data_IF_974256839630
#
_entry.id   IF_974256839630
#
_cell.length_a   1.000
_cell.length_b   1.000
_cell.length_c   1.000
_cell.angle_alpha   90.00
_cell.angle_beta   90.00
_cell.angle_gamma   90.00
#
_symmetry.space_group_name_H-M   'P 1'
#
loop_
_entity.id
_entity.type
_entity.pdbx_description
1 polymer ?
#
# COMPACT_ATOMS: atom_id res chain seq x y z
N UNK A 1 25.34 16.58 -6.54
CA UNK A 1 24.11 15.93 -6.08
C UNK A 1 24.01 14.53 -5.20
N UNK A 2 23.21 15.54 -3.49
CA UNK A 2 23.29 14.10 -2.56
C UNK A 2 23.11 12.86 -2.92
N UNK A 3 23.46 11.65 -2.35
CA UNK A 3 23.11 10.21 -2.90
C UNK A 3 21.76 10.11 -2.41
N UNK A 4 20.94 10.76 -1.34
CA UNK A 4 19.62 10.28 -1.87
C UNK A 4 18.71 10.84 -2.81
N UNK A 5 19.16 11.91 -3.50
CA UNK A 5 18.81 12.85 -4.74
C UNK A 5 19.59 11.67 -5.92
N UNK A 6 19.96 11.24 -5.62
CA UNK A 6 20.72 10.12 -7.11
C UNK A 6 19.20 9.07 -6.97
N UNK A 7 20.04 8.24 -5.77
CA UNK A 7 19.12 6.93 -5.40
C UNK A 7 17.28 7.52 -5.54
N UNK A 8 16.33 8.50 -5.00
CA UNK A 8 15.21 8.73 -5.65
C UNK A 8 14.96 9.03 -7.05
N UNK A 9 16.05 9.64 -7.68
CA UNK A 9 15.46 9.69 -9.04
C UNK A 9 15.90 8.84 -9.68
N UNK A 10 16.77 7.30 -9.55
CA UNK A 10 17.07 6.15 -9.55
C UNK A 10 15.72 5.17 -9.44
N UNK A 11 15.38 5.55 -8.44
CA UNK A 11 14.05 4.50 -7.77
C UNK A 11 12.86 5.22 -8.21
N UNK A 12 12.58 6.42 -8.75
CA UNK A 12 11.54 7.03 -9.63
C UNK A 12 11.77 6.63 -11.09
N UNK A 13 12.85 6.55 -11.02
CA UNK A 13 13.62 6.19 -12.84
C UNK A 13 12.99 4.86 -12.89
N UNK A 14 13.15 4.07 -12.14
CA UNK A 14 13.16 2.41 -11.69
C UNK A 14 11.47 1.92 -11.71
N UNK A 15 10.90 2.75 -10.90
CA UNK A 15 9.07 2.74 -10.90
C UNK A 15 8.67 3.53 -12.42
N UNK A 16 9.08 4.25 -13.05
CA UNK A 16 8.64 4.67 -14.25
C UNK A 16 9.34 3.95 -15.54
N UNK A 17 10.53 2.73 -15.62
CA UNK A 17 10.96 2.23 -16.21
C UNK A 17 9.93 0.69 -16.59
N UNK A 18 9.87 0.81 -15.08
CA UNK A 18 8.97 -0.73 -15.17
C UNK A 18 7.19 -0.20 -15.27
N UNK A 19 6.98 0.81 -14.91
CA UNK A 19 5.48 1.68 -15.53
C UNK A 19 5.53 1.33 -17.09
N UNK A 20 6.53 2.37 -17.40
CA UNK A 20 6.83 1.95 -19.28
C UNK A 20 6.80 0.51 -19.72
N UNK A 21 7.45 -0.34 -18.96
CA UNK A 21 7.70 -1.65 -19.65
C UNK A 21 6.62 -2.50 -19.46
N UNK A 22 5.90 -2.27 -18.24
CA UNK A 22 4.49 -2.80 -18.25
C UNK A 22 3.60 -1.92 -19.15
N UNK A 23 3.19 -0.71 -19.62
CA UNK A 23 2.54 -0.03 -20.52
C UNK A 23 3.36 -0.17 -21.99
N UNK A 24 4.41 -1.02 -22.23
CA UNK A 24 4.67 -1.19 -23.59
C UNK A 24 4.52 -2.31 -23.74
N UNK A 25 4.83 -3.46 -23.05
CA UNK A 25 4.84 -4.96 -22.85
C UNK A 25 3.86 -5.73 -22.06
N UNK A 26 2.80 -5.12 -21.33
CA UNK A 26 1.31 -5.47 -21.15
C UNK A 26 0.82 -5.50 -22.65
N UNK A 27 1.04 -6.91 -23.38
CA UNK A 27 0.28 -7.53 -24.25
C UNK A 27 -0.80 -7.66 -23.45
N UNK A 28 -2.06 -7.80 -23.30
CA UNK A 28 -3.10 -8.64 -23.20
C UNK A 28 -3.58 -9.60 -22.52
N UNK A 29 -2.47 -10.43 -22.59
CA UNK A 29 -2.05 -11.39 -21.72
C UNK A 29 -2.01 -12.26 -20.24
N UNK A 30 -2.83 -12.72 -19.81
CA UNK A 30 -3.15 -12.96 -18.62
C UNK A 30 -2.28 -13.51 -17.63
N UNK A 31 -1.50 -13.85 -18.20
CA UNK A 31 0.07 -14.57 -17.70
C UNK A 31 1.08 -13.22 -17.12
N UNK A 32 1.12 -12.17 -17.69
CA UNK A 32 1.88 -10.98 -17.23
C UNK A 32 1.23 -10.13 -16.11
N UNK A 33 -0.14 -10.08 -15.63
CA UNK A 33 -0.48 -9.54 -14.88
C UNK A 33 -0.32 -10.09 -13.00
N UNK A 34 -0.90 -11.30 -13.58
CA UNK A 34 -0.75 -12.29 -12.71
C UNK A 34 1.13 -12.07 -12.31
N UNK A 35 2.47 -12.45 -12.63
CA UNK A 35 3.43 -12.31 -12.44
C UNK A 35 3.63 -10.91 -11.71
N UNK A 36 2.94 -10.04 -12.43
CA UNK A 36 3.00 -8.40 -11.35
C UNK A 36 2.29 -7.96 -9.99
N UNK A 37 1.36 -8.71 -10.08
CA UNK A 37 0.41 -9.40 -8.79
C UNK A 37 1.51 -9.88 -7.38
N UNK A 38 1.86 -11.40 -8.49
CA UNK A 38 2.56 -12.09 -7.47
C UNK A 38 3.84 -11.45 -6.63
N UNK A 39 4.77 -10.60 -7.73
CA UNK A 39 6.05 -9.87 -7.67
C UNK A 39 5.57 -9.07 -6.59
N UNK A 40 4.49 -8.07 -6.66
CA UNK A 40 3.78 -6.83 -5.45
C UNK A 40 4.19 -8.05 -4.36
N UNK A 41 3.13 -9.18 -4.15
CA UNK A 41 2.93 -9.64 -3.26
C UNK A 41 4.07 -10.55 -2.70
N UNK A 42 5.09 -10.82 -3.20
CA UNK A 42 6.40 -11.10 -3.00
C UNK A 42 7.06 -9.85 -1.93
N UNK A 43 7.24 -8.76 -2.24
CA UNK A 43 7.44 -7.47 -1.84
C UNK A 43 7.02 -6.75 -0.53
N UNK A 44 5.57 -6.81 -0.66
CA UNK A 44 4.67 -6.89 0.39
C UNK A 44 5.25 -7.70 1.55
N UNK A 45 5.14 -8.74 1.39
CA UNK A 45 5.30 -10.13 2.44
C UNK A 45 6.78 -9.83 3.55
N UNK A 46 7.62 -9.86 2.14
CA UNK A 46 8.83 -9.38 2.64
C UNK A 46 9.23 -8.29 3.49
N UNK A 47 8.23 -6.83 2.90
CA UNK A 47 8.20 -5.79 4.00
C UNK A 47 7.10 -6.00 4.94
N UNK A 48 6.36 -6.48 5.32
CA UNK A 48 5.46 -7.17 6.43
C UNK A 48 5.90 -7.94 7.38
N UNK A 49 6.71 -9.03 6.75
CA UNK A 49 7.25 -9.78 7.91
C UNK A 49 8.63 -9.21 8.28
N UNK A 50 9.38 -8.76 7.63
CA UNK A 50 10.52 -8.04 8.30
C UNK A 50 10.41 -6.92 8.95
N UNK A 51 9.28 -5.85 8.45
CA UNK A 51 8.72 -4.84 9.49
C UNK A 51 8.41 -5.14 10.91
N UNK A 52 7.70 -6.61 10.63
CA UNK A 52 7.03 -7.25 12.45
C UNK A 52 8.49 -7.19 12.99
N UNK A 53 9.05 -7.78 12.25
CA UNK A 53 10.54 -8.34 13.58
C UNK A 53 11.39 -7.17 13.60
N UNK A 54 11.39 -6.38 13.35
CA UNK A 54 12.25 -5.13 13.82
C UNK A 54 11.25 -4.15 14.56
N UNK A 55 9.87 -4.36 14.44
CA UNK A 55 9.00 -3.78 15.07
C UNK A 55 8.67 -4.48 16.46
N UNK A 56 9.10 -6.02 16.39
CA UNK A 56 8.95 -6.50 17.87
C UNK A 56 10.19 -6.43 18.88
N UNK A 57 11.81 -6.66 17.65
CA UNK A 57 12.64 -6.43 18.68
C UNK A 57 12.87 -4.59 19.77
N UNK A 58 12.50 -4.14 18.69
CA UNK A 58 12.35 -2.48 19.41
C UNK A 58 11.31 -2.94 20.52
N UNK A 59 10.32 -2.98 20.23
CA UNK A 59 9.04 -3.03 21.28
C UNK A 59 9.43 -3.96 22.49
N UNK A 60 10.43 -5.07 22.12
CA UNK A 60 10.75 -6.20 23.71
C UNK A 60 11.97 -5.77 23.47
N UNK A 61 12.74 -4.49 23.88
CA UNK A 61 13.78 -4.05 24.51
C UNK A 61 13.81 -4.11 25.54
N UNK A 62 14.66 -4.14 26.26
CA UNK A 62 15.23 -3.67 27.86
C UNK A 62 15.28 -2.42 28.06
N UNK A 63 14.33 -2.11 28.85
CA UNK A 63 14.06 -0.70 29.14
C UNK A 63 12.50 0.05 28.83
N UNK A 64 11.84 -0.75 28.24
CA UNK A 64 10.12 -0.56 27.35
C UNK A 64 9.59 -0.48 28.08
N UNK A 65 8.40 0.23 28.27
CA UNK A 65 6.99 0.33 29.08
C UNK A 65 6.15 -1.43 29.30
N UNK A 66 6.09 -1.82 30.27
CA UNK A 66 5.28 -2.89 30.03
C UNK A 66 3.91 -3.15 29.05
N UNK A 67 3.47 -1.79 29.34
CA UNK A 67 2.34 -1.35 28.89
C UNK A 67 2.13 -1.35 26.65
N UNK A 68 3.42 -0.86 26.51
CA UNK A 68 3.88 -1.04 25.26
C UNK A 68 3.94 -2.07 24.86
N UNK A 69 4.64 -3.17 25.77
CA UNK A 69 4.78 -4.66 25.32
C UNK A 69 3.30 -5.31 25.11
N UNK A 70 2.31 -5.13 26.52
CA UNK A 70 1.08 -5.54 26.50
C UNK A 70 0.56 -5.18 25.03
N UNK A 71 0.34 -3.81 24.91
CA UNK A 71 -0.54 -3.10 23.72
C UNK A 71 0.37 -3.54 22.29
N UNK A 72 0.86 -4.34 22.09
CA UNK A 72 1.88 -4.99 21.10
C UNK A 72 1.72 -6.35 21.05
N UNK A 73 1.24 -6.96 21.34
CA UNK A 73 0.54 -8.48 22.01
C UNK A 73 -1.11 -8.63 21.97
N UNK A 74 -1.55 -7.27 22.51
CA UNK A 74 -3.49 -6.96 21.97
C UNK A 74 -3.39 -6.80 20.70
N UNK A 75 -2.83 -5.73 20.36
CA UNK A 75 -3.01 -5.25 18.52
C UNK A 75 -2.93 -6.24 17.78
N UNK A 76 -1.67 -7.10 18.11
CA UNK A 76 -1.35 -8.25 16.87
C UNK A 76 -2.19 -9.23 17.15
N UNK A 77 -3.21 -9.35 18.25
CA UNK A 77 -4.33 -10.70 18.43
C UNK A 77 -5.31 -10.09 17.38
N UNK A 78 -5.25 -8.87 18.40
CA UNK A 78 -6.56 -8.29 17.41
C UNK A 78 -7.06 -8.16 15.75
N UNK A 79 -5.84 -7.98 15.45
CA UNK A 79 -5.51 -8.15 13.81
C UNK A 79 -5.74 -9.28 13.21
N UNK A 80 -4.80 -10.32 13.87
CA UNK A 80 -5.06 -11.85 13.41
C UNK A 80 -6.51 -12.01 13.65
N UNK A 81 -6.75 -12.35 14.85
CA UNK A 81 -8.24 -12.51 15.27
C UNK A 81 -9.60 -11.88 14.00
N UNK A 82 -9.59 -10.50 14.38
CA UNK A 82 -10.29 -9.94 13.12
C UNK A 82 -9.89 -10.40 11.41
N UNK A 83 -9.21 -10.43 10.88
CA UNK A 83 -9.07 -10.80 9.82
C UNK A 83 -9.61 -12.11 9.86
N UNK A 84 -8.98 -13.21 10.76
CA UNK A 84 -9.90 -14.52 10.48
C UNK A 84 -11.15 -14.30 10.55
N UNK A 85 -11.51 -13.87 11.63
CA UNK A 85 -13.25 -13.31 10.82
C UNK A 85 -13.90 -12.97 10.48
N UNK A 86 -13.04 -12.24 9.42
CA UNK A 86 -13.55 -11.24 8.37
C UNK A 86 -13.17 -12.42 6.72
N UNK A 87 -12.23 -13.05 6.97
CA UNK A 87 -12.15 -14.37 6.13
C UNK A 87 -13.09 -15.42 6.19
N UNK A 88 -13.37 -15.93 7.30
CA UNK A 88 -14.18 -17.32 7.53
C UNK A 88 -15.56 -16.61 7.23
N UNK A 89 -16.46 -15.54 7.54
CA UNK A 89 -17.37 -15.27 7.01
C UNK A 89 -17.70 -14.78 5.40
N UNK A 90 -16.41 -14.83 4.92
CA UNK A 90 -16.09 -14.14 3.17
C UNK A 90 -16.53 -12.96 3.24
N UNK A 91 -16.10 -12.08 3.90
CA UNK A 91 -16.97 -10.97 3.25
C UNK A 91 -15.24 -9.87 3.47
N UNK A 92 -14.37 -10.87 2.48
CA UNK A 92 -13.11 -10.15 1.74
C UNK A 92 -12.93 -8.73 0.93
N UNK A 93 -14.52 -7.91 0.91
CA UNK A 93 -14.68 -6.86 0.16
C UNK A 93 -14.81 -5.69 1.02
N UNK A 94 -14.85 -6.11 2.60
CA UNK A 94 -14.77 -5.12 3.84
C UNK A 94 -13.17 -5.26 4.45
N UNK A 95 -12.51 -5.82 3.61
CA UNK A 95 -10.89 -6.50 4.37
C UNK A 95 -10.43 -5.71 3.20
N UNK A 96 -10.55 -5.57 2.00
CA UNK A 96 -10.08 -4.37 0.97
C UNK A 96 -10.42 -3.09 2.01
N UNK A 97 -11.78 -2.32 1.91
CA UNK A 97 -11.85 -1.44 2.32
C UNK A 97 -11.60 -1.20 3.72
N UNK A 98 -10.97 -1.46 4.22
CA UNK A 98 -10.09 -1.12 5.37
C UNK A 98 -9.00 -0.97 5.47
N UNK A 99 -8.49 -2.20 4.44
CA UNK A 99 -7.00 -1.92 4.29
C UNK A 99 -6.50 -0.93 3.63
N UNK A 100 -7.04 -0.66 2.07
CA UNK A 100 -7.00 0.31 1.39
C UNK A 100 -6.94 1.65 1.86
N UNK A 101 -7.84 2.54 2.33
CA UNK A 101 -7.46 3.92 3.07
C UNK A 101 -6.25 3.90 4.26
N UNK A 102 -6.84 3.10 5.37
CA UNK A 102 -5.55 3.06 6.15
C UNK A 102 -4.43 2.75 5.31
N UNK A 103 -3.91 1.93 4.49
CA UNK A 103 -2.94 1.60 4.01
C UNK A 103 -2.18 3.15 2.88
N UNK A 104 -3.01 4.09 2.62
CA UNK A 104 -2.87 5.17 1.99
C UNK A 104 -2.38 6.23 3.20
N UNK A 105 -3.58 6.26 4.16
CA UNK A 105 -2.66 7.04 5.07
C UNK A 105 -1.07 6.54 5.83
N UNK A 106 -1.29 5.59 5.54
CA UNK A 106 0.07 4.78 6.53
C UNK A 106 1.18 5.49 5.39
N UNK A 107 1.12 4.80 4.17
CA UNK A 107 2.36 5.51 3.10
C UNK A 107 2.77 6.72 2.97
N UNK A 108 1.08 7.83 3.12
CA UNK A 108 1.15 9.30 2.74
C UNK A 108 2.18 9.63 4.32
N UNK A 109 1.80 9.26 5.22
CA UNK A 109 2.29 9.83 5.98
C UNK A 109 3.56 9.79 6.54
N UNK A 110 4.09 8.55 6.58
CA UNK A 110 5.44 8.05 6.10
C UNK A 110 6.04 8.18 4.68
N UNK A 111 5.78 8.90 3.82
CA UNK A 111 6.31 9.25 2.67
C UNK A 111 6.17 11.06 2.87
N UNK A 112 5.31 11.70 3.41
CA UNK A 112 5.43 12.92 4.05
C UNK A 112 6.86 13.48 5.19
N UNK A 113 6.78 12.14 5.93
CA UNK A 113 7.67 12.62 6.92
C UNK A 113 8.93 12.07 5.93
N UNK A 114 9.17 11.10 5.53
CA UNK A 114 10.38 10.83 4.70
C UNK A 114 10.88 11.96 3.61
N UNK A 115 9.87 12.32 2.54
CA UNK A 115 10.35 13.15 1.76
C UNK A 115 10.64 14.55 2.82
N UNK A 116 10.08 15.11 3.83
CA UNK A 116 10.61 16.57 4.22
C UNK A 116 11.78 16.24 5.00
N UNK A 117 11.94 14.82 5.94
CA UNK A 117 13.41 14.68 5.97
C UNK A 117 14.77 14.54 5.06
N UNK A 118 13.83 14.00 3.34
CA UNK A 118 15.11 13.77 2.41
C UNK A 118 15.22 15.31 2.37
N UNK A 119 14.91 16.34 1.90
CA UNK A 119 14.70 17.32 1.39
C UNK A 119 14.60 18.59 2.47
N UNK A 120 14.76 18.60 3.79
CA UNK A 120 14.42 19.57 4.39
C UNK A 120 13.12 20.41 4.45
N UNK A 121 12.48 20.41 3.13
CA UNK A 121 11.04 20.79 3.17
C UNK A 121 9.80 20.65 3.42
N UNK A 122 9.12 21.38 4.42
CA UNK A 122 8.34 20.75 5.25
C UNK A 122 6.56 20.80 3.79
N UNK A 123 6.38 19.96 3.66
CA UNK A 123 5.46 19.95 2.44
C UNK A 123 3.66 19.85 3.53
N UNK A 124 2.79 20.39 2.77
CA UNK A 124 1.54 21.37 3.78
C UNK A 124 1.05 19.91 4.17
N UNK A 125 0.03 19.97 4.66
CA UNK A 125 -0.85 18.98 5.01
C UNK A 125 -1.51 19.12 3.67
N UNK A 126 -2.11 20.05 2.94
CA UNK A 126 -2.97 20.28 1.88
C UNK A 126 -2.83 19.47 0.68
N UNK A 127 -1.74 19.14 0.92
CA UNK A 127 -1.29 18.21 -0.46
C UNK A 127 -1.20 16.74 -0.22
N UNK A 128 -1.46 16.21 1.39
CA UNK A 128 -1.69 14.93 1.83
C UNK A 128 -2.44 14.83 1.88
N UNK A 129 -3.82 15.98 2.17
CA UNK A 129 -5.10 16.11 2.57
C UNK A 129 -6.01 15.36 0.76
N UNK A 130 -5.34 16.24 -0.14
CA UNK A 130 -5.72 16.25 -2.18
C UNK A 130 -5.69 14.55 -2.04
N UNK A 131 -3.93 14.11 -1.71
CA UNK A 131 -3.60 13.29 -2.14
C UNK A 131 -4.57 11.74 -1.93
N UNK A 132 -4.77 11.72 -0.41
CA UNK A 132 -5.56 10.95 0.40
C UNK A 132 -7.00 10.65 -0.13
N UNK A 133 -7.56 11.96 -0.46
CA UNK A 133 -9.27 12.20 -0.73
C UNK A 133 -9.17 11.53 -2.42
N UNK A 134 -8.89 12.07 -3.00
CA UNK A 134 -8.17 11.56 -4.63
C UNK A 134 -8.52 10.10 -4.78
N UNK A 135 -7.18 9.36 -3.90
CA UNK A 135 -7.17 7.82 -4.15
C UNK A 135 -8.46 7.19 -3.24
N UNK A 136 -8.66 7.89 -2.41
CA UNK A 136 -9.52 6.87 -1.51
C UNK A 136 -11.19 7.06 -2.27
N UNK A 137 -11.33 8.22 -3.55
CA UNK A 137 -12.61 8.85 -4.07
C UNK A 137 -12.32 7.52 -5.50
N UNK A 138 -11.56 7.04 -5.81
CA UNK A 138 -11.05 6.71 -7.34
C UNK A 138 -11.72 5.17 -6.44
N UNK A 139 -11.26 4.44 -5.37
CA UNK A 139 -11.49 3.29 -4.59
C UNK A 139 -12.90 3.37 -4.55
N UNK A 140 -13.20 4.25 -3.83
CA UNK A 140 -15.25 4.01 -3.36
C UNK A 140 -15.71 3.95 -4.92
N UNK A 141 -15.33 4.64 -5.89
CA UNK A 141 -15.89 4.89 -6.97
C UNK A 141 -16.12 3.42 -7.97
N UNK A 142 -14.45 2.33 -7.39
CA UNK A 142 -14.60 1.75 -8.08
C UNK A 142 -15.34 -0.01 -7.33
N UNK A 143 -15.46 0.55 -6.30
CA UNK A 143 -16.50 -0.64 -5.55
C UNK A 143 -18.14 -0.93 -6.09
N UNK A 144 -18.61 -0.11 -6.60
CA UNK A 144 -19.74 -0.50 -7.22
C UNK A 144 -19.53 -0.80 -8.76
N UNK A 145 -19.16 -2.08 -8.80
CA UNK A 145 -18.83 -2.51 -10.14
C UNK A 145 -20.08 -1.79 -11.62
N UNK A 146 -20.94 -1.23 -11.00
CA UNK A 146 -22.00 -0.43 -12.41
C UNK A 146 -21.72 0.46 -11.98
N UNK A 147 -21.33 1.82 -11.73
CA UNK A 147 -20.47 3.37 -11.83
C UNK A 147 -20.75 3.56 -13.28
N UNK A 148 -21.24 5.08 -13.45
CA UNK A 148 -21.24 5.92 -14.97
C UNK A 148 -20.04 5.30 -15.74
N UNK A 149 -18.71 5.36 -15.01
CA UNK A 149 -17.58 5.54 -15.42
C UNK A 149 -16.95 3.87 -15.34
N UNK A 150 -16.98 2.92 -14.97
CA UNK A 150 -16.37 1.36 -14.82
C UNK A 150 -17.68 0.53 -14.92
N UNK A 151 -17.34 -0.25 -16.32
CA UNK A 151 -17.12 -1.60 -16.81
C UNK A 151 -16.65 -2.44 -15.85
N UNK A 152 -17.45 -3.60 -15.29
CA UNK A 152 -16.60 -4.58 -14.31
C UNK A 152 -16.41 -5.44 -16.08
N UNK A 153 -15.43 -5.68 -16.26
CA UNK A 153 -14.75 -6.38 -16.64
C UNK A 153 -13.53 -7.21 -15.45
N UNK A 154 -14.78 -7.71 -14.30
CA UNK A 154 -14.47 -8.85 -13.42
C UNK A 154 -15.08 -10.21 -13.89
N UNK A 155 -14.34 -10.53 -15.11
CA UNK A 155 -14.08 -11.90 -16.06
C UNK A 155 -13.77 -12.99 -14.53
N UNK A 156 -13.74 -12.62 -13.69
CA UNK A 156 -12.89 -13.09 -12.42
C UNK A 156 -13.33 -13.34 -11.20
N UNK A 157 -14.24 -12.28 -10.90
CA UNK A 157 -15.33 -12.11 -9.45
C UNK A 157 -16.52 -13.09 -9.94
N UNK A 158 -16.71 -14.48 -9.13
CA UNK A 158 -17.63 -15.12 -9.37
C UNK A 158 -18.69 -15.31 -9.00
N UNK A 159 -19.79 -13.56 -8.59
CA UNK A 159 -20.44 -13.34 -7.85
C UNK A 159 -20.91 -12.03 -9.01
N UNK A 160 -22.55 -12.66 -9.12
CA UNK A 160 -23.35 -11.43 -10.26
C UNK A 160 -23.11 -10.29 -9.52
N UNK A 161 -23.15 -8.87 -10.26
CA UNK A 161 -23.13 -7.36 -9.39
C UNK A 161 -24.24 -7.47 -8.85
N UNK A 162 -25.81 -7.96 -9.35
CA UNK A 162 -26.94 -7.67 -8.60
C UNK A 162 -27.32 -8.60 -7.34
N UNK A 163 -26.31 -9.25 -7.13
CA UNK A 163 -26.10 -9.95 -5.75
C UNK A 163 -25.14 -9.34 -4.96
N UNK A 164 -24.25 -8.43 -5.38
CA UNK A 164 -23.12 -8.01 -4.73
C UNK A 164 -23.13 -6.81 -3.96
N UNK A 165 -24.40 -5.99 -5.21
CA UNK A 165 -24.95 -4.42 -4.92
C UNK A 165 -25.65 -4.35 -3.67
N UNK A 166 -26.41 -5.29 -3.50
CA UNK A 166 -27.20 -5.62 -2.24
C UNK A 166 -26.41 -5.81 -0.93
N UNK A 167 -25.85 -6.61 -0.89
CA UNK A 167 -24.43 -7.23 0.17
C UNK A 167 -23.73 -5.62 0.73
N UNK A 168 -23.24 -4.71 0.01
CA UNK A 168 -22.57 -3.31 0.30
C UNK A 168 -23.89 -2.79 0.63
N UNK A 169 -24.86 -2.69 0.31
CA UNK A 169 -26.11 -1.71 1.05
C UNK A 169 -26.21 -1.62 2.47
N UNK A 170 -25.76 -3.24 2.57
CA UNK A 170 -26.01 -3.70 4.39
C UNK A 170 -24.94 -2.68 5.36
N UNK A 171 -24.16 -2.55 4.98
CA UNK A 171 -23.05 -1.43 5.42
C UNK A 171 -22.83 -0.40 4.90
N UNK A 172 -23.31 0.92 4.03
CA UNK A 172 -23.10 2.00 3.64
C UNK A 172 -24.50 2.13 2.03
N UNK A 173 -24.94 3.38 2.61
CA UNK A 173 -25.67 3.42 1.59
C UNK A 173 -25.04 3.45 -0.21
N UNK A 174 -25.48 3.35 -0.78
CA UNK A 174 -25.16 3.28 -2.21
C UNK A 174 -24.53 4.97 -2.66
N UNK A 175 -24.98 5.86 -2.18
CA UNK A 175 -24.46 7.50 -2.57
C UNK A 175 -23.13 7.63 -1.62
N UNK A 176 -22.89 6.91 -0.61
CA UNK A 176 -21.48 6.71 -0.28
C UNK A 176 -20.63 6.88 -1.48
N UNK A 177 -20.72 5.84 -2.29
CA UNK A 177 -19.30 4.92 -3.06
C UNK A 177 -19.90 5.61 -4.83
N UNK A 178 -20.86 6.36 -4.86
CA UNK A 178 -20.82 7.20 -6.51
C UNK A 178 -20.87 8.87 -6.07
N UNK A 179 -22.38 8.94 -5.78
CA UNK A 179 -22.33 10.62 -5.85
C UNK A 179 -21.14 11.26 -4.86
N UNK A 180 -20.90 10.72 -3.56
CA UNK A 180 -19.94 10.82 -2.55
C UNK A 180 -18.20 11.16 -3.02
N UNK A 181 -18.34 10.19 -3.55
CA UNK A 181 -16.76 9.78 -3.53
C UNK A 181 -16.68 10.83 -5.13
N UNK A 182 -17.70 10.99 -6.05
CA UNK A 182 -17.70 12.23 -7.10
C UNK A 182 -17.34 13.50 -6.71
N UNK A 183 -17.97 13.76 -5.00
CA UNK A 183 -17.51 14.86 -4.71
C UNK A 183 -16.50 15.22 -3.96
N UNK A 184 -16.25 14.17 -3.76
CA UNK A 184 -14.82 13.99 -2.71
C UNK A 184 -13.91 13.96 -4.01
N UNK A 185 -13.98 13.47 -5.58
CA UNK A 185 -12.73 13.44 -6.40
C UNK A 185 -12.58 14.82 -6.83
N UNK A 186 -13.80 15.73 -7.07
CA UNK A 186 -13.67 17.24 -7.76
C UNK A 186 -13.61 17.94 -6.51
N UNK A 187 -13.67 17.65 -5.17
CA UNK A 187 -13.13 18.97 -4.12
C UNK A 187 -11.24 18.57 -3.58
N UNK A 188 -10.81 17.16 -3.89
CA UNK A 188 -9.59 17.12 -3.39
C UNK A 188 -8.63 17.15 -5.08
N UNK A 189 -9.02 17.35 -5.87
CA UNK A 189 -8.56 17.76 -7.32
C UNK A 189 -8.37 19.10 -6.66
N UNK A 190 -9.60 20.05 -6.29
CA UNK A 190 -9.28 21.79 -6.37
C UNK A 190 -7.97 21.72 -5.03
N UNK A 191 -8.59 21.13 -4.23
CA UNK A 191 -7.69 21.26 -2.79
C UNK A 191 -5.67 20.58 -3.21
N UNK A 192 -5.82 19.90 -4.24
CA UNK A 192 -4.55 19.76 -4.75
C UNK A 192 -3.67 20.97 -5.63
N UNK A 193 -5.18 21.63 -6.29
CA UNK A 193 -4.36 22.64 -7.24
C UNK A 193 -3.98 23.73 -6.72
N UNK A 194 -4.91 23.86 -5.63
CA UNK A 194 -4.87 24.91 -4.10
C UNK A 194 -3.39 25.08 -3.59
N UNK A 195 -3.50 23.93 -3.00
CA UNK A 195 -1.63 23.26 -2.68
C UNK A 195 -1.08 23.77 -3.24
N UNK A 196 -0.37 23.29 -4.41
CA UNK A 196 0.40 23.72 -6.14
C UNK A 196 0.24 25.17 -5.76
N UNK A 197 -0.55 26.10 -6.11
CA UNK A 197 -0.68 27.23 -6.30
C UNK A 197 -0.40 28.23 -5.14
N UNK A 198 -0.75 28.07 -3.76
CA UNK A 198 -0.37 28.61 -2.63
C UNK A 198 1.13 28.34 -2.16
N UNK A 199 2.00 27.15 -2.92
CA UNK A 199 3.19 26.86 -1.87
C UNK A 199 4.18 27.69 -3.33
N UNK A 200 3.88 27.82 -4.28
CA UNK A 200 4.78 28.06 -5.70
C UNK A 200 5.66 27.36 -5.73
N UNK A 201 5.64 25.73 -5.45
CA UNK A 201 6.27 25.00 -5.44
C UNK A 201 5.85 23.76 -7.09
N UNK A 202 6.08 24.88 -7.99
CA UNK A 202 5.93 24.71 -9.46
C UNK A 202 6.14 23.94 -9.97
N UNK A 203 8.09 23.31 -9.59
CA UNK A 203 8.63 22.53 -10.31
C UNK A 203 7.97 20.91 -9.60
N UNK A 204 7.84 20.63 -8.44
CA UNK A 204 7.29 19.56 -8.01
C UNK A 204 5.61 19.27 -8.06
N UNK A 205 4.75 20.73 -8.05
CA UNK A 205 3.28 20.53 -7.86
C UNK A 205 2.56 20.25 -9.06
N UNK A 206 3.32 20.78 -10.71
CA UNK A 206 3.17 20.55 -12.15
C UNK A 206 3.04 18.91 -12.60
N UNK A 207 4.14 18.07 -12.12
CA UNK A 207 4.35 17.07 -12.30
C UNK A 207 3.15 15.95 -11.38
N UNK A 208 3.06 16.66 -9.97
CA UNK A 208 1.77 16.05 -9.40
C UNK A 208 0.52 15.88 -9.61
N UNK A 209 -0.05 17.39 -10.41
CA UNK A 209 -1.31 17.70 -10.84
C UNK A 209 -1.35 16.57 -12.39
N UNK A 210 -0.02 16.72 -13.14
CA UNK A 210 -0.13 15.84 -14.24
C UNK A 210 -0.63 14.43 -14.10
N UNK A 211 0.20 13.74 -12.94
CA UNK A 211 0.19 12.37 -12.41
C UNK A 211 -1.22 11.72 -12.24
N UNK A 212 -1.97 13.23 -11.10
CA UNK A 212 -3.17 12.85 -10.61
C UNK A 212 -4.29 13.27 -12.17
N UNK A 213 -3.91 14.03 -12.85
CA UNK A 213 -5.03 14.01 -14.13
C UNK A 213 -5.14 12.65 -14.79
N UNK A 214 -4.14 12.35 -15.15
CA UNK A 214 -3.40 11.38 -16.16
C UNK A 214 -3.98 9.85 -15.05
N UNK A 215 -3.89 9.64 -13.91
CA UNK A 215 -4.37 8.62 -13.40
C UNK A 215 -5.84 8.87 -12.97
N UNK A 216 -6.24 9.81 -12.77
CA UNK A 216 -8.03 10.24 -13.05
C UNK A 216 -8.43 9.44 -14.26
N UNK A 217 -7.95 10.20 -15.73
CA UNK A 217 -8.27 9.85 -16.91
C UNK A 217 -8.12 8.50 -16.68
N UNK A 218 -7.34 7.48 -16.97
CA UNK A 218 -6.80 6.32 -17.20
C UNK A 218 -7.89 5.50 -16.19
N UNK A 219 -8.07 5.74 -14.96
CA UNK A 219 -9.13 5.11 -14.31
C UNK A 219 -10.48 5.02 -14.78
N UNK A 220 -11.46 6.47 -14.86
CA UNK A 220 -12.09 6.91 -15.34
C UNK A 220 -12.71 5.90 -16.85
N UNK A 221 -12.04 6.26 -17.92
CA UNK A 221 -12.16 6.06 -19.49
C UNK A 221 -11.49 5.35 -19.87
N UNK A 222 -10.33 4.67 -19.93
CA UNK A 222 -9.55 4.14 -20.62
C UNK A 222 -9.18 2.48 -19.78
N UNK A 223 -8.96 2.49 -18.71
CA UNK A 223 -8.99 0.61 -18.41
C UNK A 223 -9.23 0.58 -17.10
N UNK A 224 -10.51 -0.27 -16.79
CA UNK A 224 -10.78 -0.38 -15.21
C UNK A 224 -9.84 -1.43 -14.87
N UNK A 225 -8.65 -2.22 -15.58
CA UNK A 225 -7.29 -2.68 -14.96
C UNK A 225 -6.24 -1.89 -14.87
N UNK A 226 -6.22 -0.38 -15.01
CA UNK A 226 -4.94 0.05 -14.75
C UNK A 226 -5.40 0.87 -13.50
N UNK A 227 -6.28 0.63 -12.60
CA UNK A 227 -6.38 1.41 -11.41
C UNK A 227 -5.37 0.39 -11.00
N UNK A 228 -5.80 -1.51 -11.14
CA UNK A 228 -4.83 -2.48 -10.86
C UNK A 228 -3.72 -1.81 -10.58
N UNK A 229 -2.88 -1.82 -12.01
CA UNK A 229 -1.40 -1.31 -11.92
C UNK A 229 -0.87 -0.28 -11.40
N UNK A 230 -2.02 0.84 -11.19
CA UNK A 230 -1.22 2.26 -10.38
C UNK A 230 -1.23 1.66 -9.14
N UNK A 231 -2.13 1.04 -8.65
CA UNK A 231 -1.55 0.11 -6.57
C UNK A 231 -0.59 -0.57 -7.03
N UNK A 232 -0.70 -1.45 -7.54
CA UNK A 232 0.65 -2.19 -7.96
C UNK A 232 1.88 -1.53 -7.59
N UNK A 233 2.28 -0.67 -8.71
CA UNK A 233 2.97 0.11 -8.91
C UNK A 233 3.34 1.15 -7.53
N UNK A 234 2.16 1.92 -6.89
CA UNK A 234 2.66 2.68 -5.51
C UNK A 234 3.09 1.82 -4.59
N UNK A 235 2.09 0.40 -4.44
CA UNK A 235 2.84 -0.46 -3.71
C UNK A 235 4.19 -0.98 -3.89
N UNK A 236 4.33 -1.36 -4.66
CA UNK A 236 5.80 -1.93 -4.90
C UNK A 236 7.07 -0.74 -5.08
N UNK A 237 6.42 0.60 -5.26
CA UNK A 237 7.15 1.57 -5.25
C UNK A 237 7.77 2.09 -3.80
N UNK A 238 6.14 1.68 -3.01
CA UNK A 238 6.89 1.83 -1.63
C UNK A 238 7.38 1.01 -0.78
N UNK A 239 7.08 0.00 -0.83
CA UNK A 239 8.49 -1.77 -0.61
C UNK A 239 9.76 -1.29 -1.06
N UNK A 240 9.87 -0.68 -2.60
CA UNK A 240 11.37 -0.78 -2.96
C UNK A 240 11.95 0.39 -2.27
N UNK A 241 11.14 1.84 -2.12
CA UNK A 241 11.89 3.23 -1.30
C UNK A 241 11.99 2.89 0.36
N UNK A 242 11.26 1.86 0.67
CA UNK A 242 11.68 1.35 2.38
C UNK A 242 12.88 1.12 2.17
N UNK A 243 12.60 -0.27 1.28
CA UNK A 243 14.04 -1.12 1.32
C UNK A 243 15.18 -0.70 1.68
N UNK A 244 15.26 0.72 -0.03
CA UNK A 244 16.89 1.12 -0.40
C UNK A 244 17.16 1.98 0.87
N UNK A 245 15.96 2.89 1.46
CA UNK A 245 16.04 3.83 2.87
C UNK A 245 16.44 3.15 4.14
N UNK A 246 16.03 1.78 4.35
CA UNK A 246 16.92 1.10 5.31
C UNK A 246 18.26 0.81 4.87
N UNK A 247 18.56 0.06 3.75
CA UNK A 247 19.35 0.02 3.11
C UNK A 247 21.15 1.19 3.26
N UNK A 248 20.42 1.75 3.13
CA UNK A 248 21.37 3.06 3.23
C UNK A 248 21.90 3.58 4.37
N UNK A 249 20.81 3.26 5.74
CA UNK A 249 20.69 3.31 6.62
C UNK A 249 21.56 2.32 7.49
N UNK A 250 21.62 1.49 7.21
CA UNK A 250 22.07 0.48 7.94
C UNK A 250 23.84 0.22 7.04
N UNK A 251 23.50 1.35 5.63
CA UNK A 251 25.36 1.38 5.41
C UNK A 251 26.19 1.97 6.18
N UNK A 252 25.41 3.16 6.62
CA UNK A 252 26.21 4.24 7.89
C UNK A 252 26.83 3.75 8.88
N UNK A 253 26.36 2.59 8.99
CA UNK A 253 26.61 1.98 10.71
C UNK A 253 27.28 0.48 10.42
N UNK A 254 28.10 -0.24 11.29
CA UNK A 254 28.79 -1.41 11.43
C UNK A 254 28.29 -2.45 10.52
N UNK A 255 29.23 -2.63 9.10
CA UNK A 255 29.22 -3.87 8.14
C UNK A 255 28.25 -4.67 8.67
N UNK A 256 28.00 -5.35 9.89
CA UNK A 256 27.58 -6.74 10.13
C UNK A 256 26.31 -6.44 10.10
N UNK A 257 25.66 -5.07 10.97
CA UNK A 257 23.92 -4.84 10.49
C UNK A 257 24.03 -4.74 9.08
N UNK A 258 24.57 -4.46 8.10
CA UNK A 258 23.83 -4.37 6.71
C UNK A 258 24.08 -5.54 6.21
N UNK A 259 24.85 -6.42 6.72
CA UNK A 259 25.16 -7.67 6.01
C UNK A 259 23.73 -8.60 6.89
N UNK A 260 23.26 -8.39 8.29
CA UNK A 260 22.38 -8.95 8.72
C UNK A 260 20.90 -8.50 8.32
N UNK A 261 21.00 -7.30 7.47
CA UNK A 261 19.60 -6.51 7.36
C UNK A 261 19.68 -7.47 5.77
N UNK A 262 20.50 -7.49 4.56
CA UNK A 262 20.52 -8.22 3.63
C UNK A 262 19.91 -9.46 3.76
N UNK A 263 20.67 -10.20 4.70
CA UNK A 263 20.42 -11.84 4.77
C UNK A 263 19.39 -11.87 5.19
N UNK A 264 18.78 -10.74 6.03
CA UNK A 264 17.34 -11.09 6.47
C UNK A 264 16.25 -11.12 5.50
N UNK A 265 16.13 -10.28 4.31
CA UNK A 265 15.91 -9.98 3.14
C UNK A 265 15.65 -10.59 2.32
N UNK A 266 17.10 -11.99 1.75
CA UNK A 266 17.34 -12.51 1.22
C UNK A 266 16.89 -14.30 1.91
N UNK A 267 16.72 -14.35 3.48
CA UNK A 267 15.64 -15.40 3.49
C UNK A 267 14.12 -15.40 3.68
N UNK A 268 13.66 -14.31 3.28
CA UNK A 268 12.62 -14.39 3.16
C UNK A 268 11.76 -13.96 1.91
N UNK A 269 12.69 -13.48 0.67
CA UNK A 269 12.16 -12.92 -0.54
C UNK A 269 12.83 -13.89 -1.69
N UNK A 270 13.62 -15.35 -1.34
CA UNK A 270 14.09 -16.35 -1.91
C UNK A 270 13.05 -17.26 -1.43
N UNK A 271 12.79 -17.68 -0.53
CA UNK A 271 11.50 -18.72 -0.88
C UNK A 271 10.53 -18.52 -0.75
N UNK A 272 10.03 -17.11 -0.97
CA UNK A 272 8.77 -16.84 -1.58
C UNK A 272 9.06 -16.54 -3.28
N UNK A 273 9.87 -16.41 -3.87
CA UNK A 273 9.96 -16.51 -5.16
C UNK A 273 10.40 -17.45 -5.95
N UNK A 274 11.25 -18.81 -4.82
CA UNK A 274 11.37 -20.14 -5.15
C UNK A 274 9.60 -20.73 -5.30
N UNK A 275 8.49 -19.95 -4.25
CA UNK A 275 7.31 -20.73 -4.12
C UNK A 275 6.47 -20.09 -5.33
N UNK A 276 6.77 -18.60 -6.09
CA UNK A 276 6.48 -18.32 -6.75
C UNK A 276 6.54 -19.00 -8.22
N UNK A 277 7.73 -19.66 -8.48
CA UNK A 277 8.36 -20.46 -9.83
C UNK A 277 7.85 -21.53 -9.88
N UNK A 278 7.46 -22.12 -8.29
CA UNK A 278 7.29 -23.64 -8.30
C UNK A 278 5.84 -23.68 -7.67
N UNK A 279 4.94 -22.99 -8.18
CA UNK A 279 3.42 -22.70 -8.20
C UNK A 279 2.33 -23.75 -8.27
N UNK A 280 3.18 -24.52 -9.52
CA UNK A 280 2.37 -25.81 -10.28
C UNK A 280 3.09 -27.04 -9.62
N UNK A 281 3.07 -28.12 -9.20
CA UNK A 281 3.50 -29.51 -9.30
C UNK A 281 3.55 -29.77 -7.88
N UNK A 282 4.87 -30.33 -7.57
CA UNK A 282 4.72 -31.05 -6.14
C UNK A 282 5.39 -30.07 -5.18
N UNK A 283 5.76 -29.62 -5.69
CA UNK A 283 6.07 -28.16 -4.43
C UNK A 283 5.07 -27.03 -4.54
N UNK A 284 4.05 -27.21 -5.04
CA UNK A 284 2.86 -26.37 -4.90
C UNK A 284 2.09 -25.97 -3.19
N UNK A 285 2.93 -26.60 -2.12
CA UNK A 285 2.27 -26.27 -1.30
C UNK A 285 3.03 -25.11 -0.65
N UNK A 286 4.27 -25.18 -1.16
CA UNK A 286 4.91 -23.83 -0.82
C UNK A 286 4.56 -22.56 -1.39
N UNK A 287 3.92 -22.66 -2.20
CA UNK A 287 3.05 -21.31 -2.42
C UNK A 287 1.82 -21.28 -2.27
N UNK A 288 1.02 -22.53 -1.62
CA UNK A 288 0.57 -21.84 -0.64
C UNK A 288 0.13 -22.47 0.54
N UNK A 289 1.33 -22.08 1.31
CA UNK A 289 2.21 -21.59 2.85
C UNK A 289 2.24 -20.59 2.87
N UNK A 290 3.06 -19.88 1.89
CA UNK A 290 3.92 -18.57 1.68
C UNK A 290 3.51 -17.46 1.27
N UNK A 291 2.97 -17.85 0.32
CA UNK A 291 2.15 -16.87 -1.23
C UNK A 291 0.44 -17.02 -0.64
N UNK A 292 -0.01 -17.58 0.26
CA UNK A 292 -1.34 -17.89 0.48
C UNK A 292 -1.85 -15.93 0.62
N UNK A 293 -3.40 -15.77 0.03
CA UNK A 293 -3.56 -14.81 -0.01
C UNK A 293 -4.34 -14.46 1.85
N UNK A 294 -4.11 -15.12 2.48
CA UNK A 294 -5.17 -15.10 3.90
C UNK A 294 -3.55 -14.62 4.80
N UNK A 295 -2.62 -15.20 4.21
CA UNK A 295 -0.95 -15.21 5.34
C UNK A 295 -0.84 -13.58 4.97
N UNK A 296 -1.14 -12.85 3.77
CA UNK A 296 -0.80 -11.87 3.53
C UNK A 296 -1.65 -10.85 3.76
N UNK A 297 -2.94 -11.30 4.02
CA UNK A 297 -4.07 -10.34 4.84
C UNK A 297 -4.13 -10.24 6.38
N UNK A 298 -3.84 -11.38 6.71
CA UNK A 298 -3.19 -11.32 8.50
C UNK A 298 -1.63 -10.69 8.36
N UNK A 299 -0.87 -10.72 7.78
CA UNK A 299 0.36 -9.98 7.97
C UNK A 299 0.19 -8.39 7.39
N UNK A 300 -0.75 -8.27 6.62
CA UNK A 300 -0.80 -6.35 5.98
C UNK A 300 -1.45 -6.09 7.65
N UNK A 301 -2.55 -6.56 8.11
CA UNK A 301 -3.70 -6.25 9.30
C UNK A 301 -2.68 -5.85 10.24
N UNK A 302 -2.11 -6.87 10.83
CA UNK A 302 -1.02 -6.93 12.19
C UNK A 302 0.18 -5.34 11.63
N UNK A 303 0.69 -5.54 10.64
CA UNK A 303 1.62 -4.48 10.01
C UNK A 303 1.06 -2.94 10.35
N UNK A 304 -0.47 -3.19 9.77
CA UNK A 304 -1.10 -1.64 9.84
C UNK A 304 -1.60 -1.74 11.10
N UNK A 305 -2.16 -2.91 12.12
CA UNK A 305 -2.53 -2.14 13.19
C UNK A 305 -1.36 -1.78 14.47
N UNK A 306 0.07 -2.07 14.31
CA UNK A 306 0.96 -2.14 14.61
C UNK A 306 2.04 -0.64 14.46
N UNK A 307 1.82 -0.15 13.24
CA UNK A 307 2.04 0.91 13.00
C UNK A 307 1.30 2.24 13.76
N UNK A 308 0.02 2.17 14.55
CA UNK A 308 -0.15 3.13 15.38
C UNK A 308 1.07 3.00 16.71
N UNK A 309 1.55 2.37 16.89
CA UNK A 309 2.13 1.95 18.25
C UNK A 309 3.36 3.18 18.23
N UNK A 310 3.76 3.36 16.63
CA UNK A 310 5.26 3.84 16.42
C UNK A 310 4.38 5.82 16.46
N UNK A 311 3.04 5.87 16.41
CA UNK A 311 2.41 7.56 16.72
C UNK A 311 2.21 8.18 18.04
N UNK A 312 2.73 9.28 18.25
CA UNK A 312 3.02 9.67 19.52
C UNK A 312 1.62 10.04 19.74
N UNK A 313 0.69 10.58 19.53
CA UNK A 313 -1.04 10.74 19.56
C UNK A 313 -0.97 9.44 20.47
N UNK A 314 -1.28 8.44 19.40
CA UNK A 314 -1.36 7.29 20.60
C UNK A 314 -1.23 6.64 21.22
N UNK A 315 0.18 6.75 21.60
CA UNK A 315 1.23 6.19 22.57
C UNK A 315 0.49 7.57 23.89
N UNK A 316 0.05 8.44 23.81
CA UNK A 316 -0.48 9.49 24.83
C UNK A 316 -1.41 9.49 25.07
N UNK A 317 -2.42 9.04 23.79
CA UNK A 317 -3.77 8.55 24.59
C UNK A 317 -3.80 7.37 25.38
N UNK A 318 -2.81 6.57 24.81
CA UNK A 318 -3.41 5.02 25.85
C UNK A 318 -2.12 5.08 26.96
N UNK A 319 -1.45 5.75 27.14
CA UNK A 319 -0.37 6.43 28.09
C UNK A 319 0.56 4.90 28.22
N UNK A 320 0.96 4.85 26.59
CA UNK A 320 2.16 3.69 26.53
C UNK A 320 3.78 3.89 26.89
N UNK A 321 3.80 5.05 26.68
CA UNK A 321 5.02 5.96 26.98
C UNK A 321 5.33 6.85 28.09
#
# INVERSE_FOLDING_TARGET
MNLYTRLSLISSALALLIGTFVVLFSTTTFSSWQNLLIATFILAQTHFVIGFIYQSRSVFRQGKPIRMKMAFIILSLFAVLTTLYILFTDQITLLGLFVVPYFMVHILLNEHTLATQQTGIEYPWTLFVGIFGWFTALLLLAVPGNSFFYQLDLSYFRMPPDVFLPYLTDYAPLWVFNEFALGMLVLTIGILIYGVFRLRIWYSGIPLLLVVFAGTSISLFFEPIAYVYLFTFILSYHFILWMLHFGIMFHTRPKKELYTYILLHLVVAVPLLVAAIFREGMLGWIYAIFLHSWTLAIMTYIHITLAFLNEKWFQRWFRLT
#
